data_IF_131152628011
#
_entry.id   IF_131152628011
#
_cell.length_a   1.000
_cell.length_b   1.000
_cell.length_c   1.000
_cell.angle_alpha   90.00
_cell.angle_beta   90.00
_cell.angle_gamma   90.00
#
_symmetry.space_group_name_H-M   'P 1'
#
loop_
_entity.id
_entity.type
_entity.pdbx_description
1 polymer ?
#
# COMPACT_ATOMS: atom_id res chain seq x y z
N UNK A 1 -1.50 -10.18 -15.30
CA UNK A 1 -1.31 -9.33 -16.60
C UNK A 1 -0.16 -8.89 -16.97
N UNK A 2 -0.44 -7.10 -15.98
CA UNK A 2 0.53 -6.54 -16.42
C UNK A 2 2.19 -7.06 -15.69
N UNK A 3 2.00 -7.20 -14.87
CA UNK A 3 3.11 -7.84 -14.14
C UNK A 3 4.24 -9.20 -15.16
N UNK A 4 3.12 -9.60 -16.13
CA UNK A 4 3.71 -10.63 -17.05
C UNK A 4 4.11 -9.55 -17.63
N UNK A 5 3.51 -8.49 -18.46
CA UNK A 5 4.47 -7.68 -19.76
C UNK A 5 6.21 -7.47 -19.23
N UNK A 6 5.87 -6.85 -17.43
CA UNK A 6 6.89 -6.52 -17.46
C UNK A 6 8.05 -7.58 -17.27
N UNK A 7 7.71 -8.88 -16.87
CA UNK A 7 8.78 -9.89 -16.75
C UNK A 7 9.48 -9.80 -18.70
N UNK A 8 9.23 -9.60 -19.45
CA UNK A 8 9.46 -9.76 -20.69
C UNK A 8 10.36 -8.62 -21.16
N UNK A 9 11.07 -7.38 -20.23
CA UNK A 9 11.73 -6.76 -20.07
C UNK A 9 12.78 -7.42 -19.98
N UNK A 10 13.14 -8.46 -18.75
CA UNK A 10 14.41 -8.60 -18.50
C UNK A 10 15.13 -7.69 -17.42
N UNK A 11 14.42 -6.97 -16.47
CA UNK A 11 14.95 -6.21 -15.69
C UNK A 11 14.32 -5.95 -14.49
N UNK A 12 15.03 -6.02 -13.19
CA UNK A 12 14.72 -5.37 -11.80
C UNK A 12 13.50 -4.65 -11.97
N UNK A 13 12.39 -5.02 -11.16
CA UNK A 13 11.23 -3.97 -11.27
C UNK A 13 11.15 -3.42 -9.38
N UNK A 14 10.68 -2.65 -9.32
CA UNK A 14 10.44 -1.78 -8.20
C UNK A 14 8.68 -1.26 -8.76
N UNK A 15 8.06 -1.83 -7.62
CA UNK A 15 6.60 -1.29 -7.80
C UNK A 15 6.81 0.48 -6.58
N UNK A 16 6.90 1.51 -7.30
CA UNK A 16 6.93 3.04 -6.44
C UNK A 16 5.48 3.35 -6.34
N UNK A 17 4.52 3.72 -5.24
CA UNK A 17 3.58 4.31 -5.46
C UNK A 17 2.24 3.99 -5.62
N UNK A 18 2.03 3.42 -4.90
CA UNK A 18 0.68 2.06 -4.51
C UNK A 18 0.00 2.34 -3.37
N UNK A 19 -0.95 2.16 -3.28
CA UNK A 19 -1.90 2.39 -2.33
C UNK A 19 -3.78 2.78 -2.26
N UNK A 20 -4.21 2.91 -1.26
CA UNK A 20 -5.47 2.80 -1.29
C UNK A 20 -5.83 4.22 -0.37
N UNK A 21 -6.97 5.16 -0.39
CA UNK A 21 -7.17 5.97 0.34
C UNK A 21 -8.11 5.03 1.56
N UNK A 22 -7.98 5.70 2.80
CA UNK A 22 -8.20 4.98 3.92
C UNK A 22 -8.49 6.22 5.15
N UNK A 23 -9.79 6.55 5.68
CA UNK A 23 -9.94 7.04 6.79
C UNK A 23 -9.44 6.17 8.41
N UNK A 24 -8.80 6.93 8.89
CA UNK A 24 -8.28 6.37 10.05
C UNK A 24 -9.53 5.88 11.42
N UNK A 25 -9.58 5.17 11.29
CA UNK A 25 -10.41 4.82 12.22
C UNK A 25 -11.78 4.46 12.02
N UNK A 26 -12.07 4.19 10.77
CA UNK A 26 -13.36 3.30 9.94
C UNK A 26 -13.26 1.87 9.69
N UNK A 27 -13.97 1.18 10.52
CA UNK A 27 -13.43 0.17 9.97
C UNK A 27 -14.68 -0.43 9.16
N UNK A 28 -14.65 -2.06 8.87
CA UNK A 28 -15.92 -3.18 8.33
C UNK A 28 -15.72 -4.18 8.54
N UNK A 29 -16.88 -5.45 8.81
CA UNK A 29 -16.73 -6.46 8.30
C UNK A 29 -15.77 -7.13 6.84
N UNK A 30 -16.91 -6.12 5.57
CA UNK A 30 -16.37 -6.74 4.85
C UNK A 30 -15.37 -5.35 4.52
N UNK A 31 -14.39 -5.63 3.62
CA UNK A 31 -13.17 -4.84 3.34
C UNK A 31 -14.07 -4.06 1.88
N UNK A 32 -14.49 -2.40 2.49
CA UNK A 32 -15.31 -1.83 2.16
C UNK A 32 -14.61 -0.38 2.13
N UNK A 33 -14.21 0.38 0.45
CA UNK A 33 -13.76 1.39 0.37
C UNK A 33 -13.62 2.42 1.59
N UNK A 34 -12.43 2.83 1.81
CA UNK A 34 -12.24 3.97 3.14
C UNK A 34 -12.26 3.30 4.22
N UNK A 35 -12.43 1.80 4.60
CA UNK A 35 -11.97 1.58 5.46
C UNK A 35 -10.56 0.51 5.88
N UNK A 36 -10.25 0.84 6.96
CA UNK A 36 -8.79 0.33 7.37
C UNK A 36 -8.59 -0.92 6.95
N UNK A 37 -9.58 -1.90 6.89
CA UNK A 37 -9.19 -3.40 7.00
C UNK A 37 -9.31 -3.51 4.70
N UNK A 38 -9.79 -2.67 4.05
CA UNK A 38 -9.74 -2.30 2.93
C UNK A 38 -8.36 -2.26 1.89
N UNK A 39 -7.78 -1.35 3.10
CA UNK A 39 -6.17 -1.24 2.51
C UNK A 39 -5.59 -1.60 2.96
N UNK A 40 -5.72 -2.40 4.26
CA UNK A 40 -4.73 -3.92 4.25
C UNK A 40 -5.09 -4.68 3.16
N UNK A 41 -6.31 -4.76 3.00
CA UNK A 41 -6.43 -6.24 1.89
C UNK A 41 -6.51 -5.60 0.61
N UNK A 42 -6.03 -4.30 0.22
CA UNK A 42 -5.56 -3.82 -0.64
C UNK A 42 -4.53 -4.43 -1.51
N UNK A 43 -3.15 -3.81 -0.34
CA UNK A 43 -1.66 -3.93 0.21
C UNK A 43 -1.44 -5.86 -0.49
N UNK A 44 -2.08 -6.45 0.74
CA UNK A 44 -2.29 -8.13 0.50
C UNK A 44 -1.87 -8.31 -0.86
N UNK A 45 -3.37 -8.05 -1.67
CA UNK A 45 -3.28 -8.67 -2.88
C UNK A 45 -2.61 -8.19 -3.32
N UNK A 46 -1.87 -6.87 -3.57
CA UNK A 46 -0.88 -6.32 -4.91
C UNK A 46 0.27 -6.87 -4.25
N UNK A 47 0.92 -7.46 -3.15
CA UNK A 47 1.99 -8.01 -2.17
C UNK A 47 1.94 -9.29 -2.81
N UNK A 48 0.92 -10.39 -2.41
CA UNK A 48 1.03 -11.22 -2.65
C UNK A 48 1.31 -11.38 -4.40
N UNK A 49 1.22 -11.01 -5.18
CA UNK A 49 1.05 -10.66 -7.24
C UNK A 49 2.61 -10.54 -6.72
N UNK A 50 3.14 -9.58 -5.87
CA UNK A 50 4.86 -9.34 -6.01
C UNK A 50 5.50 -10.65 -5.82
N UNK A 51 5.10 -10.90 -4.58
CA UNK A 51 6.09 -11.91 -4.32
C UNK A 51 5.87 -13.25 -4.77
N UNK A 52 5.08 -13.83 -5.64
CA UNK A 52 4.88 -14.73 -6.46
C UNK A 52 6.51 -14.36 -7.87
N UNK A 53 7.13 -12.91 -7.98
CA UNK A 53 7.63 -12.52 -8.96
C UNK A 53 9.49 -11.82 -8.47
N UNK A 54 10.23 -13.03 -9.47
CA UNK A 54 11.29 -12.99 -8.68
C UNK A 54 12.21 -11.53 -9.69
N UNK A 55 11.69 -11.17 -10.26
CA UNK A 55 12.23 -10.20 -11.20
C UNK A 55 11.71 -9.03 -10.14
N UNK A 56 10.87 -9.05 -9.05
CA UNK A 56 10.49 -7.86 -8.57
C UNK A 56 11.29 -7.34 -7.07
N UNK A 57 11.88 -6.10 -7.59
CA UNK A 57 13.23 -6.05 -6.00
C UNK A 57 12.62 -5.04 -5.51
N UNK A 58 11.79 -4.34 -5.30
CA UNK A 58 11.19 -3.51 -4.40
C UNK A 58 9.92 -3.01 -4.26
N UNK A 59 9.06 -2.59 -2.96
CA UNK A 59 8.00 -2.16 -3.07
C UNK A 59 8.05 -1.02 -2.13
N UNK A 60 7.29 0.31 -2.66
CA UNK A 60 7.09 1.52 -1.86
C UNK A 60 5.44 1.60 -1.66
N UNK A 61 4.87 1.50 -0.72
CA UNK A 61 3.38 2.11 -0.36
C UNK A 61 3.90 3.79 -0.69
N UNK A 62 2.84 4.02 -1.21
CA UNK A 62 2.06 5.52 -1.30
C UNK A 62 1.25 5.77 -0.50
N UNK A 63 1.32 6.37 0.82
CA UNK A 63 2.10 7.30 1.61
C UNK A 63 2.26 6.74 2.62
N UNK A 64 3.78 7.33 3.50
CA UNK A 64 3.86 7.17 4.67
C UNK A 64 2.70 7.99 5.57
N UNK A 65 2.37 9.40 5.58
CA UNK A 65 1.36 9.86 5.95
C UNK A 65 0.33 10.36 5.42
N UNK A 66 -0.42 10.67 5.91
CA UNK A 66 -2.45 11.66 5.22
C UNK A 66 -1.39 13.00 5.33
N UNK A 67 -1.98 14.06 4.59
CA UNK A 67 -1.28 14.87 3.91
C UNK A 67 -2.19 16.12 3.26
N UNK A 68 -2.44 17.08 3.35
CA UNK A 68 -3.52 17.58 3.04
C UNK A 68 -3.06 18.37 1.11
N UNK A 69 -3.73 18.47 0.37
CA UNK A 69 -3.96 18.18 -1.09
C UNK A 69 -4.95 19.19 -1.68
N UNK A 70 -4.72 19.87 -2.81
CA UNK A 70 -5.19 20.86 -3.70
C UNK A 70 -6.18 19.63 -4.47
N UNK A 71 -5.80 18.49 -4.39
CA UNK A 71 -7.03 18.00 -5.97
C UNK A 71 -8.30 17.48 -5.36
N UNK A 72 -9.08 18.62 -5.35
CA UNK A 72 -10.24 18.76 -5.31
C UNK A 72 -11.47 17.83 -4.42
N UNK A 73 -12.59 17.77 -5.03
CA UNK A 73 -13.24 16.80 -4.75
C UNK A 73 -13.35 15.41 -4.91
N UNK A 74 -12.06 15.02 -5.31
CA UNK A 74 -11.80 13.62 -5.85
C UNK A 74 -11.04 13.22 -4.18
N UNK A 75 -10.66 13.97 -3.39
CA UNK A 75 -10.64 13.70 -1.88
C UNK A 75 -11.00 13.77 -0.84
N UNK A 76 -11.13 13.05 0.17
CA UNK A 76 -11.92 13.52 1.53
C UNK A 76 -11.41 14.38 2.23
N UNK A 77 -12.03 15.42 2.18
CA UNK A 77 -11.54 16.25 3.57
C UNK A 77 -10.13 17.06 2.95
N UNK A 78 -9.97 17.05 1.17
CA UNK A 78 -9.26 17.75 0.62
C UNK A 78 -7.54 17.15 1.05
N UNK A 79 -7.75 16.31 1.35
CA UNK A 79 -6.92 15.22 2.35
C UNK A 79 -6.36 14.07 1.20
N UNK A 80 -5.00 13.90 0.76
CA UNK A 80 -4.39 12.51 0.41
C UNK A 80 -4.56 11.65 1.89
N UNK A 81 -5.32 10.60 1.86
CA UNK A 81 -5.03 9.41 2.94
C UNK A 81 -4.85 8.25 2.54
N UNK A 82 -3.98 7.62 1.49
CA UNK A 82 -3.09 6.58 1.30
C UNK A 82 -1.88 6.05 2.42
N UNK A 83 -2.03 7.24 3.17
CA UNK A 83 -0.75 6.95 4.42
C UNK A 83 -1.10 5.77 5.35
N UNK A 84 0.05 5.27 5.20
CA UNK A 84 0.14 3.98 6.59
C UNK A 84 0.01 4.51 7.69
N UNK A 85 0.19 5.99 8.00
CA UNK A 85 -0.41 6.47 9.11
C UNK A 85 -1.32 7.64 9.25
N UNK A 86 -1.83 8.27 10.20
CA UNK A 86 -2.28 9.56 9.94
C UNK A 86 -1.88 10.79 9.73
N UNK A 87 -1.68 11.89 9.79
CA UNK A 87 -1.13 13.36 9.31
C UNK A 87 -0.37 13.31 10.78
N UNK A 88 -1.17 12.97 11.74
CA UNK A 88 -0.61 13.21 13.34
C UNK A 88 0.74 12.13 13.62
N UNK A 89 0.82 11.02 12.50
CA UNK A 89 1.53 9.80 12.47
C UNK A 89 0.91 8.70 13.76
N UNK A 90 -0.18 8.58 13.87
CA UNK A 90 -0.89 7.52 14.25
C UNK A 90 -1.28 6.65 13.12
N UNK A 91 -0.25 5.22 13.41
CA UNK A 91 -0.32 4.26 12.72
C UNK A 91 -2.08 3.64 12.39
N UNK A 92 -2.35 3.34 11.03
CA UNK A 92 -3.44 2.63 11.05
C UNK A 92 -3.08 0.85 10.70
N UNK A 93 -4.21 0.31 10.33
CA UNK A 93 -3.67 -0.91 10.20
C UNK A 93 -2.56 -1.50 9.53
N UNK A 94 -2.74 -0.74 8.33
CA UNK A 94 -1.65 -1.00 6.98
C UNK A 94 -0.28 -0.31 7.80
N UNK A 95 -0.11 -0.04 8.50
CA UNK A 95 0.85 0.56 9.24
C UNK A 95 1.99 -1.35 9.98
N UNK A 96 1.02 -1.80 10.48
CA UNK A 96 0.99 -2.74 11.45
C UNK A 96 1.51 -4.03 10.00
N UNK A 97 0.40 -3.89 9.30
CA UNK A 97 0.43 -4.72 8.49
C UNK A 97 2.33 -4.69 7.17
N UNK A 98 2.45 -3.82 6.99
CA UNK A 98 3.54 -3.38 6.76
C UNK A 98 5.11 -3.25 7.81
N UNK A 99 4.90 -2.96 8.79
CA UNK A 99 6.07 -3.69 10.09
C UNK A 99 6.05 -5.27 10.09
N UNK A 100 5.15 -5.70 10.24
CA UNK A 100 5.13 -7.49 9.96
C UNK A 100 5.75 -8.23 8.85
N UNK A 101 5.31 -7.46 7.53
CA UNK A 101 5.79 -7.92 6.37
C UNK A 101 7.10 -7.94 6.03
N UNK A 102 7.75 -6.14 6.67
CA UNK A 102 9.16 -6.00 6.56
C UNK A 102 10.30 -6.83 7.67
N UNK A 103 9.51 -7.27 8.82
CA UNK A 103 10.36 -7.60 9.49
C UNK A 103 10.31 -9.17 9.26
N UNK A 104 9.85 -10.34 8.58
CA UNK A 104 9.81 -11.33 8.07
C UNK A 104 10.53 -11.50 7.03
N UNK A 105 11.07 -10.70 6.40
CA UNK A 105 11.89 -10.81 4.97
C UNK A 105 13.29 -10.81 5.36
N UNK A 106 13.58 -11.76 5.01
CA UNK A 106 15.41 -11.88 5.10
C UNK A 106 15.92 -10.88 3.82
N UNK A 107 16.77 -10.28 4.43
CA UNK A 107 18.16 -9.36 3.10
C UNK A 107 17.90 -10.03 2.04
N UNK A 108 17.82 -10.95 1.92
CA UNK A 108 18.14 -12.51 0.61
C UNK A 108 16.78 -12.81 -0.02
N UNK A 109 15.75 -12.58 0.30
CA UNK A 109 14.70 -13.26 0.08
C UNK A 109 13.35 -12.89 -1.34
N UNK A 110 14.32 -12.32 -1.82
CA UNK A 110 14.15 -12.18 -3.60
C UNK A 110 15.18 -12.31 -4.36
#
# INVERSE_FOLDING_TARGET
KELDFWETIDKPLILSEYGADTVAGIHGFTPEMFTEEFQVEYYRTINGCLDERRFVVGEWPWNFADFSTQQGPMRVGSCNRKGLFTRERTPKLAAHYFRDRWSKKEPNDR
#
